data_IF_101849108930
#
_entry.id   IF_101849108930
#
_cell.length_a   1.000
_cell.length_b   1.000
_cell.length_c   1.000
_cell.angle_alpha   90.00
_cell.angle_beta   90.00
_cell.angle_gamma   90.00
#
_symmetry.space_group_name_H-M   'P 1'
#
loop_
_entity.id
_entity.type
_entity.pdbx_description
1 polymer ?
#
# COMPACT_ATOMS: atom_id res chain seq x y z
N UNK A 1 0.78 11.35 -44.56
CA UNK A 1 0.51 11.61 -43.32
C UNK A 1 0.70 10.55 -42.36
N UNK A 2 1.93 10.51 -41.27
CA UNK A 2 2.19 9.43 -40.72
C UNK A 2 1.72 9.47 -39.11
N UNK A 3 1.44 8.37 -38.74
CA UNK A 3 0.56 8.05 -37.23
C UNK A 3 1.77 8.74 -36.07
N UNK A 4 3.11 8.86 -36.72
CA UNK A 4 4.69 8.69 -35.98
C UNK A 4 4.38 9.97 -34.98
N UNK A 5 3.70 11.75 -35.91
CA UNK A 5 4.06 12.72 -35.43
C UNK A 5 3.22 13.10 -34.07
N UNK A 6 1.76 12.60 -34.37
CA UNK A 6 0.96 12.74 -33.12
C UNK A 6 1.38 12.03 -31.99
N UNK A 7 2.26 11.21 -32.17
CA UNK A 7 2.70 11.01 -30.77
C UNK A 7 3.49 11.50 -30.11
N UNK A 8 4.38 11.74 -30.77
CA UNK A 8 5.42 12.78 -30.15
C UNK A 8 5.58 14.17 -29.48
N UNK A 9 4.73 14.64 -29.76
CA UNK A 9 4.25 16.28 -29.49
C UNK A 9 3.65 15.39 -28.19
N UNK A 10 3.07 14.53 -28.28
CA UNK A 10 2.14 14.34 -26.47
C UNK A 10 2.87 13.49 -25.62
N UNK A 11 4.42 13.25 -25.60
CA UNK A 11 4.84 12.63 -24.51
C UNK A 11 5.50 13.75 -24.52
N UNK A 12 6.27 14.59 -25.03
CA UNK A 12 7.19 15.58 -24.36
C UNK A 12 6.16 16.45 -22.94
N UNK A 13 5.29 16.41 -23.15
CA UNK A 13 4.29 17.36 -21.87
C UNK A 13 3.87 16.29 -20.91
N UNK A 14 4.66 15.33 -20.90
CA UNK A 14 4.49 14.27 -19.69
C UNK A 14 5.61 14.53 -18.68
N UNK A 15 6.72 15.08 -18.90
CA UNK A 15 7.75 15.55 -17.59
C UNK A 15 6.62 15.61 -16.82
N UNK A 16 6.69 14.57 -15.67
CA UNK A 16 5.49 14.86 -14.50
C UNK A 16 7.13 15.17 -13.53
N UNK A 17 6.84 16.29 -12.64
CA UNK A 17 7.44 16.54 -11.34
C UNK A 17 6.45 15.86 -10.41
N UNK A 18 7.68 15.31 -9.64
CA UNK A 18 7.06 14.82 -8.58
C UNK A 18 6.98 15.58 -7.42
N UNK A 19 5.92 17.02 -7.62
CA UNK A 19 5.34 17.80 -6.74
C UNK A 19 4.03 17.38 -6.00
N UNK A 20 4.44 16.10 -5.63
CA UNK A 20 3.08 15.50 -4.34
C UNK A 20 4.72 15.94 -3.32
N UNK A 21 4.99 16.95 -2.72
CA UNK A 21 5.41 16.75 -1.41
C UNK A 21 4.58 16.19 -0.58
N UNK A 22 4.71 15.08 0.14
CA UNK A 22 4.58 14.62 1.49
C UNK A 22 4.81 16.26 2.21
N UNK A 23 3.18 16.67 3.09
CA UNK A 23 3.60 17.64 3.98
C UNK A 23 5.12 17.34 4.38
N UNK A 24 5.85 18.51 3.65
CA UNK A 24 7.11 18.83 3.97
C UNK A 24 7.86 19.08 5.73
N UNK A 25 6.93 18.85 6.51
CA UNK A 25 6.97 18.82 7.61
C UNK A 25 6.66 17.50 8.75
N UNK A 26 6.11 16.64 8.01
CA UNK A 26 6.03 15.40 8.97
C UNK A 26 7.57 14.73 9.92
N UNK A 27 7.14 14.44 10.29
CA UNK A 27 8.30 13.88 11.32
C UNK A 27 8.08 12.33 11.89
N UNK A 28 8.32 11.40 11.28
CA UNK A 28 8.27 10.19 11.64
C UNK A 28 8.06 9.98 13.16
N UNK A 29 7.26 9.16 13.71
CA UNK A 29 7.63 8.80 14.90
C UNK A 29 9.25 7.93 15.57
N UNK A 30 9.26 8.31 16.79
CA UNK A 30 10.24 7.49 16.99
C UNK A 30 9.97 5.91 17.67
N UNK A 31 11.36 4.62 16.73
CA UNK A 31 10.19 3.62 17.07
C UNK A 31 9.87 3.39 18.94
N UNK A 32 8.74 2.83 18.24
CA UNK A 32 8.72 1.99 20.03
C UNK A 32 8.11 0.41 19.73
N UNK A 33 8.62 -0.23 20.07
CA UNK A 33 7.88 -1.86 20.69
C UNK A 33 6.57 -1.30 21.16
N UNK A 34 5.82 -2.68 20.92
CA UNK A 34 4.15 -2.88 21.86
C UNK A 34 4.45 -3.00 22.91
N UNK A 35 5.60 -3.84 23.43
CA UNK A 35 5.89 -4.35 24.96
C UNK A 35 6.35 -3.38 25.70
N UNK A 36 7.12 -1.92 24.77
CA UNK A 36 7.43 -0.29 25.99
C UNK A 36 6.13 0.22 25.64
N UNK A 37 5.08 -0.13 24.68
CA UNK A 37 3.80 0.93 25.14
C UNK A 37 3.12 0.44 25.81
N UNK A 38 2.77 -0.64 26.25
CA UNK A 38 2.29 -1.43 27.29
C UNK A 38 3.11 -1.17 28.63
N UNK A 39 4.04 -0.85 28.09
CA UNK A 39 5.05 -0.72 29.59
C UNK A 39 4.71 0.45 30.29
N UNK A 40 4.58 1.68 29.37
CA UNK A 40 4.27 3.13 29.80
C UNK A 40 2.78 3.31 30.19
N UNK A 41 2.99 4.04 31.16
CA UNK A 41 1.77 4.54 32.00
C UNK A 41 1.00 3.85 32.14
N UNK A 42 1.18 2.73 33.17
CA UNK A 42 0.94 1.51 33.66
C UNK A 42 -0.49 2.07 35.19
N UNK A 43 0.18 3.13 35.72
CA UNK A 43 -0.70 3.90 36.53
C UNK A 43 -1.98 4.43 36.08
N UNK A 44 -1.79 4.58 34.69
CA UNK A 44 -3.22 5.67 33.66
C UNK A 44 -4.30 4.06 33.57
N UNK A 45 -5.08 4.11 34.46
CA UNK A 45 -6.41 3.35 33.61
C UNK A 45 -7.13 3.49 32.72
N UNK A 46 -7.24 4.70 31.95
CA UNK A 46 -7.68 5.23 30.89
C UNK A 46 -6.39 5.23 29.39
N UNK A 47 -5.47 5.59 29.71
CA UNK A 47 -4.40 5.04 28.86
C UNK A 47 -4.60 3.68 28.79
N UNK A 48 -4.73 2.47 29.84
CA UNK A 48 -4.91 1.22 29.56
C UNK A 48 -6.13 0.45 28.67
N UNK A 49 -7.11 1.20 28.75
CA UNK A 49 -8.05 1.01 27.98
C UNK A 49 -7.81 1.78 26.84
N UNK A 50 -7.36 2.47 26.48
CA UNK A 50 -6.96 3.32 25.47
C UNK A 50 -6.11 2.23 24.19
N UNK A 51 -5.15 1.80 24.98
CA UNK A 51 -3.91 0.87 24.42
C UNK A 51 -4.76 -0.11 24.24
N UNK A 52 -5.64 -1.27 25.17
CA UNK A 52 -6.72 -2.42 24.52
C UNK A 52 -7.13 -2.00 23.54
N UNK A 53 -8.17 -0.90 23.71
CA UNK A 53 -8.99 -0.84 22.50
C UNK A 53 -8.11 -0.66 21.00
N UNK A 54 -6.94 -0.10 20.81
CA UNK A 54 -6.38 0.00 19.51
C UNK A 54 -5.51 -1.31 19.15
N UNK A 55 -4.86 -2.10 20.58
CA UNK A 55 -4.04 -2.94 19.81
C UNK A 55 -4.94 -4.19 19.68
N UNK A 56 -5.83 -4.15 20.16
CA UNK A 56 -7.05 -5.73 20.47
C UNK A 56 -5.64 -7.07 21.13
N UNK A 57 -5.81 -7.83 20.28
CA UNK A 57 -4.57 -9.08 20.88
C UNK A 57 -3.63 -8.67 20.78
N UNK A 58 -2.99 -7.98 20.25
CA UNK A 58 -1.82 -7.59 20.28
C UNK A 58 -1.29 -7.17 21.40
N UNK A 59 -1.68 -6.90 22.45
CA UNK A 59 -1.97 -6.74 23.97
C UNK A 59 -1.65 -7.92 24.84
N UNK A 60 -1.97 -9.03 24.52
CA UNK A 60 -2.02 -10.29 24.94
C UNK A 60 -0.46 -10.85 24.95
N UNK A 61 0.01 -10.36 23.69
CA UNK A 61 1.60 -10.73 23.05
C UNK A 61 1.39 -10.39 21.33
N UNK A 62 2.55 -11.12 20.98
CA UNK A 62 3.25 -10.51 19.30
C UNK A 62 2.28 -11.21 18.68
N UNK A 63 1.06 -10.76 18.00
CA UNK A 63 0.63 -11.82 16.83
C UNK A 63 1.25 -12.14 15.58
N UNK A 64 1.21 -13.28 15.68
CA UNK A 64 2.44 -14.07 14.20
C UNK A 64 1.45 -15.18 13.34
N UNK A 65 1.01 -14.50 12.34
CA UNK A 65 0.47 -14.73 11.33
C UNK A 65 1.54 -16.20 10.37
N UNK A 66 2.41 -15.71 10.36
CA UNK A 66 3.28 -16.21 9.30
C UNK A 66 4.76 -16.42 10.28
N UNK A 67 5.46 -17.46 10.84
CA UNK A 67 6.35 -17.82 11.26
C UNK A 67 7.87 -17.58 11.15
N UNK A 68 7.93 -18.00 9.23
CA UNK A 68 9.00 -17.91 8.79
C UNK A 68 8.92 -16.65 7.91
N UNK A 69 8.17 -16.16 7.85
CA UNK A 69 7.98 -14.86 7.37
C UNK A 69 8.11 -13.39 8.05
N UNK A 70 9.79 -13.40 8.17
CA UNK A 70 10.03 -12.35 9.23
C UNK A 70 9.87 -10.38 8.87
N UNK A 71 8.70 -10.40 7.99
CA UNK A 71 8.45 -8.96 7.65
C UNK A 71 7.40 -8.77 8.43
N UNK A 72 6.96 -7.70 9.32
CA UNK A 72 6.35 -6.78 10.10
C UNK A 72 4.87 -6.77 8.98
N UNK A 73 5.08 -6.51 7.63
CA UNK A 73 3.73 -6.52 6.88
C UNK A 73 4.27 -7.90 5.75
N UNK A 74 2.71 -8.44 5.55
CA UNK A 74 2.37 -9.53 4.44
C UNK A 74 1.55 -9.37 3.50
N UNK A 75 1.65 -8.25 2.47
CA UNK A 75 0.82 -8.45 1.15
C UNK A 75 0.21 -9.75 1.12
N UNK A 76 -1.16 -9.57 0.78
CA UNK A 76 -1.40 -10.61 0.66
C UNK A 76 -1.79 -10.95 -0.90
N UNK A 77 -2.84 -9.73 -1.72
CA UNK A 77 -3.68 -9.57 -2.24
C UNK A 77 -3.67 -8.22 -3.19
N UNK A 78 -3.79 -7.80 -4.36
CA UNK A 78 -4.20 -6.67 -4.99
C UNK A 78 -5.59 -6.91 -5.69
N UNK A 79 -6.48 -5.55 -5.30
CA UNK A 79 -7.63 -6.56 -6.18
C UNK A 79 -8.20 -5.03 -6.81
N UNK A 80 -8.18 -5.17 -8.64
CA UNK A 80 -9.00 -3.74 -9.02
C UNK A 80 -10.70 -4.24 -8.89
N UNK A 81 -10.95 -2.99 -7.84
CA UNK A 81 -12.85 -3.31 -7.85
C UNK A 81 -13.42 -2.64 -9.15
N UNK A 82 -14.34 -2.80 -9.70
CA UNK A 82 -15.27 -1.98 -10.85
C UNK A 82 -16.77 -2.71 -10.32
N UNK A 83 -17.33 -1.36 -10.56
CA UNK A 83 -18.68 -1.37 -10.18
C UNK A 83 -19.09 -2.81 -11.15
N UNK A 84 -20.36 -3.78 -10.92
CA UNK A 84 -20.99 -4.28 -11.95
C UNK A 84 -19.96 -5.43 -12.15
N UNK A 85 -18.88 -5.71 -11.61
CA UNK A 85 -17.86 -6.52 -12.19
C UNK A 85 -17.21 -7.35 -11.13
N UNK A 86 -17.05 -8.89 -11.10
CA UNK A 86 -16.17 -9.63 -10.26
C UNK A 86 -14.83 -8.55 -10.19
N UNK A 87 -14.06 -8.42 -9.15
CA UNK A 87 -13.17 -8.22 -8.82
C UNK A 87 -12.26 -9.19 -9.43
N UNK A 88 -10.92 -8.35 -9.87
CA UNK A 88 -9.85 -8.54 -11.10
C UNK A 88 -8.69 -8.84 -9.80
N UNK A 89 -8.33 -9.67 -9.67
CA UNK A 89 -7.05 -10.01 -7.92
C UNK A 89 -6.13 -10.23 -8.50
N UNK A 90 -4.73 -10.22 -8.17
CA UNK A 90 -3.44 -10.46 -7.91
C UNK A 90 -3.16 -10.85 -6.41
N UNK A 91 -2.54 -12.04 -6.79
CA UNK A 91 -2.25 -13.14 -5.52
C UNK A 91 -0.90 -12.19 -5.12
N UNK A 92 -0.28 -11.73 -4.23
CA UNK A 92 1.31 -11.36 -3.98
C UNK A 92 1.69 -12.29 -2.86
N UNK A 93 1.05 -13.45 -2.78
CA UNK A 93 1.18 -14.80 -1.60
C UNK A 93 2.42 -15.42 -2.06
N UNK A 94 1.65 -15.80 -3.39
CA UNK A 94 2.85 -16.82 -4.26
C UNK A 94 3.95 -16.49 -5.19
N UNK A 95 4.11 -16.90 -5.99
CA UNK A 95 5.45 -16.67 -7.31
C UNK A 95 5.10 -15.57 -8.13
N UNK A 96 5.45 -14.31 -7.45
CA UNK A 96 5.48 -13.25 -8.28
C UNK A 96 6.17 -12.65 -9.85
N UNK A 97 6.01 -13.96 -10.07
CA UNK A 97 7.05 -13.72 -11.75
C UNK A 97 6.10 -14.20 -12.54
N UNK A 98 4.53 -14.97 -12.54
CA UNK A 98 2.90 -15.01 -12.86
C UNK A 98 2.82 -13.85 -13.08
N UNK A 99 2.48 -12.83 -12.07
CA UNK A 99 2.11 -11.66 -11.90
C UNK A 99 2.53 -10.56 -13.33
N UNK A 100 3.65 -10.57 -13.57
CA UNK A 100 4.13 -10.46 -15.19
C UNK A 100 3.33 -10.55 -16.07
N UNK A 101 2.67 -11.36 -16.17
CA UNK A 101 2.04 -12.34 -17.44
C UNK A 101 0.31 -11.74 -17.40
N UNK A 102 -0.08 -11.36 -16.33
CA UNK A 102 -1.19 -11.42 -16.07
C UNK A 102 -1.82 -10.19 -16.22
N UNK A 103 -2.44 -9.86 -17.27
CA UNK A 103 -3.15 -7.87 -17.99
C UNK A 103 -4.23 -8.43 -17.52
N UNK A 104 -4.49 -6.94 -17.28
CA UNK A 104 -6.05 -6.61 -16.76
C UNK A 104 -6.61 -5.80 -17.74
N UNK A 105 -7.87 -6.38 -18.47
CA UNK A 105 -8.35 -5.44 -19.01
C UNK A 105 -9.18 -4.11 -17.96
N UNK A 106 -9.27 -2.80 -18.46
CA UNK A 106 -9.83 -2.42 -17.66
C UNK A 106 -10.64 -0.97 -18.88
N UNK A 107 -11.70 -1.22 -19.20
CA UNK A 107 -12.64 -0.46 -19.76
C UNK A 107 -12.13 1.14 -19.85
N UNK A 108 -12.49 1.72 -21.06
CA UNK A 108 -11.93 3.33 -21.00
C UNK A 108 -12.72 4.03 -20.16
N UNK A 109 -12.97 5.21 -19.41
CA UNK A 109 -13.88 5.86 -18.96
C UNK A 109 -14.57 5.04 -17.54
N UNK A 110 -13.94 3.63 -17.18
CA UNK A 110 -14.99 3.29 -16.19
C UNK A 110 -14.19 4.02 -14.70
N UNK A 111 -15.00 3.73 -13.57
CA UNK A 111 -14.61 4.25 -11.86
C UNK A 111 -14.28 2.72 -11.71
N UNK A 112 -12.54 2.85 -10.94
CA UNK A 112 -12.69 1.81 -10.37
C UNK A 112 -11.76 2.09 -8.68
N UNK A 113 -11.66 0.91 -7.96
CA UNK A 113 -10.83 0.66 -6.38
C UNK A 113 -10.03 -0.01 -6.54
N UNK A 114 -8.85 0.60 -5.93
CA UNK A 114 -8.05 -0.94 -5.70
C UNK A 114 -8.05 -1.17 -4.26
N UNK A 115 -8.17 -2.54 -3.93
CA UNK A 115 -8.68 -2.81 -2.44
C UNK A 115 -6.98 -3.83 -2.59
N UNK A 116 -6.33 -3.48 -1.04
CA UNK A 116 -5.21 -4.34 -0.79
C UNK A 116 -5.62 -4.90 0.47
N UNK A 117 -5.45 -6.01 0.26
CA UNK A 117 -5.75 -7.56 1.12
C UNK A 117 -4.49 -7.63 1.74
N UNK A 118 -3.60 -6.96 3.42
CA UNK A 118 -2.49 -7.59 4.30
C UNK A 118 -2.87 -8.10 5.37
N UNK A 119 -2.12 -8.12 5.72
CA UNK A 119 -1.68 -8.42 6.87
C UNK A 119 -0.41 -7.99 8.37
N UNK A 120 -0.46 -7.64 9.52
CA UNK A 120 0.23 -6.98 10.52
C UNK A 120 0.54 -8.00 11.36
N UNK A 121 1.99 -8.01 11.45
CA UNK A 121 2.14 -9.22 12.54
C UNK A 121 3.59 -8.41 13.15
N UNK A 122 3.70 -8.80 14.56
CA UNK A 122 4.61 -8.84 15.26
C UNK A 122 4.53 -7.09 16.48
N UNK A 123 4.75 -6.17 15.54
CA UNK A 123 5.29 -4.77 15.34
C UNK A 123 3.74 -4.06 15.15
N UNK A 124 3.91 -2.44 15.29
CA UNK A 124 3.52 -1.64 14.69
C UNK A 124 3.78 -1.37 13.57
N UNK A 125 3.18 -0.73 12.35
CA UNK A 125 3.50 -0.13 11.51
C UNK A 125 3.17 1.00 10.91
N UNK A 126 3.84 2.48 11.10
CA UNK A 126 3.59 3.87 10.48
C UNK A 126 4.02 3.88 9.33
N UNK A 127 2.78 4.71 9.14
CA UNK A 127 2.97 5.11 7.47
C UNK A 127 2.78 4.10 6.20
N UNK A 128 1.94 3.08 6.39
CA UNK A 128 2.65 2.40 5.21
C UNK A 128 2.04 3.01 3.63
N UNK A 129 2.23 2.82 3.09
CA UNK A 129 1.91 3.42 1.74
C UNK A 129 2.37 2.77 0.59
N UNK A 130 0.85 2.72 -0.25
CA UNK A 130 1.12 2.02 -1.95
C UNK A 130 1.60 2.93 -2.84
N UNK A 131 2.73 2.82 -3.49
CA UNK A 131 2.91 3.48 -4.91
C UNK A 131 3.00 2.58 -5.90
N UNK A 132 2.26 3.16 -6.47
CA UNK A 132 1.87 2.94 -8.15
C UNK A 132 2.41 3.62 -9.30
N UNK A 133 3.48 2.95 -10.01
CA UNK A 133 4.08 3.59 -11.09
C UNK A 133 3.67 3.27 -12.70
N UNK A 134 2.97 3.73 -13.17
CA UNK A 134 2.54 3.29 -14.82
C UNK A 134 3.38 3.48 -15.64
N UNK A 135 4.07 2.62 -16.34
CA UNK A 135 4.64 2.84 -17.78
C UNK A 135 4.30 2.46 -18.88
N UNK A 136 4.40 3.26 -20.15
CA UNK A 136 3.79 3.03 -21.83
C UNK A 136 5.11 3.23 -22.26
N UNK A 137 5.07 1.77 -23.06
CA UNK A 137 6.58 1.44 -23.85
C UNK A 137 7.75 2.26 -23.50
N UNK A 138 7.93 1.58 -22.03
CA UNK A 138 9.00 1.82 -21.25
C UNK A 138 9.14 3.37 -20.86
N UNK A 139 8.29 4.38 -21.32
CA UNK A 139 8.46 6.17 -20.64
C UNK A 139 7.48 6.19 -19.31
N UNK A 140 8.10 6.09 -18.30
CA UNK A 140 7.14 6.52 -17.65
C UNK A 140 6.14 7.67 -17.45
N UNK A 141 4.26 7.12 -17.35
CA UNK A 141 3.65 8.11 -17.19
C UNK A 141 3.38 8.13 -16.08
N UNK A 142 2.23 7.95 -15.37
CA UNK A 142 1.71 8.60 -14.10
C UNK A 142 2.03 7.58 -12.86
N UNK A 143 2.31 8.88 -11.89
CA UNK A 143 2.37 8.11 -10.13
C UNK A 143 1.57 8.03 -9.50
N UNK A 144 1.10 7.43 -8.66
CA UNK A 144 0.16 7.23 -7.74
C UNK A 144 0.79 7.16 -6.59
N UNK A 145 -0.09 7.67 -5.56
CA UNK A 145 0.89 7.84 -4.13
C UNK A 145 -0.95 7.47 -3.06
N UNK A 146 -0.95 5.88 -2.45
CA UNK A 146 -2.34 6.26 -1.34
C UNK A 146 -1.25 6.03 -0.25
N UNK A 147 -2.11 6.83 1.00
CA UNK A 147 -1.20 6.56 2.19
C UNK A 147 -2.77 6.30 3.10
#
# INVERSE_FOLDING_TARGET
>A
MSDGDVIKDSVDKLAIHDDDEIDSNYKPPPEKTIEELLNADKEDASLQKYKEKLLGDANSGKIIFDEDNPNKVIVKKLALCVTDRPDMELDLSGDLTNLKKQVFIIKEGISYKIRIDFIVQREIVHGLKYVQKTYRLGVPGNIFKYT
#
